data_IF_111299384475
#
_entry.id   IF_111299384475
#
_cell.length_a   1.000
_cell.length_b   1.000
_cell.length_c   1.000
_cell.angle_alpha   90.00
_cell.angle_beta   90.00
_cell.angle_gamma   90.00
#
_symmetry.space_group_name_H-M   'P 1'
#
loop_
_entity.id
_entity.type
_entity.pdbx_description
1 polymer ?
#
# COMPACT_ATOMS: atom_id res chain seq x y z
N UNK A 1 -17.15 -13.48 11.67
CA UNK A 1 -18.16 -13.88 12.81
C UNK A 1 -17.92 -12.73 14.11
N UNK A 2 -18.06 -11.48 13.35
CA UNK A 2 -18.35 -10.68 14.73
C UNK A 2 -19.86 -9.43 14.45
N UNK A 3 -20.49 -10.19 14.47
CA UNK A 3 -21.92 -9.45 13.88
C UNK A 3 -23.31 -10.03 14.61
N UNK A 4 -22.79 -11.18 15.29
CA UNK A 4 -23.91 -11.82 15.65
C UNK A 4 -24.19 -11.36 17.21
N UNK A 5 -23.20 -10.63 17.98
CA UNK A 5 -23.63 -10.31 19.29
C UNK A 5 -24.27 -8.80 19.35
N UNK A 6 -24.32 -8.21 18.16
CA UNK A 6 -24.79 -6.78 18.46
C UNK A 6 -26.44 -6.39 17.39
N UNK A 7 -26.95 -7.27 17.91
CA UNK A 7 -28.22 -6.87 17.85
C UNK A 7 -29.74 -7.62 18.84
N UNK A 8 -29.64 -7.43 19.72
CA UNK A 8 -30.75 -7.63 20.42
C UNK A 8 -31.73 -6.47 19.73
N UNK A 9 -32.38 -7.40 18.83
CA UNK A 9 -33.71 -6.11 18.19
C UNK A 9 -34.19 -5.58 19.16
N UNK A 10 -33.92 -3.91 19.15
CA UNK A 10 -34.71 -3.02 20.05
C UNK A 10 -36.15 -3.13 20.01
N UNK A 11 -37.12 -3.98 19.22
CA UNK A 11 -37.88 -4.25 19.62
C UNK A 11 -38.43 -5.42 20.65
N UNK A 12 -37.50 -6.18 21.30
CA UNK A 12 -37.90 -7.20 21.82
C UNK A 12 -37.28 -6.32 23.11
N UNK A 13 -36.75 -5.25 23.30
CA UNK A 13 -36.48 -4.48 24.47
C UNK A 13 -37.80 -3.03 25.12
N UNK A 14 -38.79 -3.21 23.84
CA UNK A 14 -39.67 -2.51 24.37
C UNK A 14 -40.75 -2.91 24.92
N UNK A 15 -40.77 -4.08 24.81
CA UNK A 15 -42.09 -5.33 25.12
C UNK A 15 -41.37 -5.37 27.01
N UNK A 16 -40.54 -5.09 27.22
CA UNK A 16 -39.96 -5.23 28.77
C UNK A 16 -40.62 -4.04 29.37
N UNK A 17 -41.15 -4.16 30.27
CA UNK A 17 -41.40 -3.14 31.39
C UNK A 17 -40.66 -2.73 32.42
N UNK A 18 -39.62 -1.70 31.55
CA UNK A 18 -38.02 -1.29 32.29
C UNK A 18 -38.40 -0.51 33.13
N UNK A 19 -37.78 -0.38 34.68
CA UNK A 19 -37.40 0.90 35.09
C UNK A 19 -36.60 2.05 34.69
N UNK A 20 -36.98 3.39 34.45
CA UNK A 20 -36.38 4.35 33.18
C UNK A 20 -34.88 4.54 33.40
N UNK A 21 -34.38 4.20 34.92
CA UNK A 21 -32.86 3.70 35.26
C UNK A 21 -32.04 2.72 34.44
N UNK A 22 -33.12 1.65 34.67
CA UNK A 22 -32.69 0.13 33.87
C UNK A 22 -32.31 0.50 32.10
N UNK A 23 -33.62 1.00 31.72
CA UNK A 23 -33.62 1.51 30.14
C UNK A 23 -32.43 2.26 30.02
N UNK A 24 -31.80 3.45 30.55
CA UNK A 24 -30.84 4.09 30.61
C UNK A 24 -29.34 3.55 30.88
N UNK A 25 -29.47 2.65 31.52
CA UNK A 25 -27.78 1.82 31.85
C UNK A 25 -28.08 0.96 30.70
N UNK A 26 -29.18 0.19 30.04
CA UNK A 26 -28.79 -0.77 29.41
C UNK A 26 -28.77 -0.32 27.65
N UNK A 27 -29.46 1.11 27.51
CA UNK A 27 -28.81 2.11 26.26
C UNK A 27 -27.25 2.20 26.34
N UNK A 28 -26.73 2.86 27.35
CA UNK A 28 -25.58 2.88 27.60
C UNK A 28 -24.77 1.62 27.40
N UNK A 29 -24.67 0.36 27.69
CA UNK A 29 -24.38 -0.82 27.43
C UNK A 29 -24.32 -1.09 26.32
N UNK A 30 -25.23 -0.96 25.11
CA UNK A 30 -25.53 -0.96 24.05
C UNK A 30 -25.38 -0.58 23.17
N UNK A 31 -25.00 0.67 23.43
CA UNK A 31 -24.45 1.34 22.01
C UNK A 31 -23.15 2.09 22.13
N UNK A 32 -22.47 0.45 21.64
CA UNK A 32 -21.06 0.68 21.30
C UNK A 32 -20.77 1.30 20.06
N UNK A 33 -20.28 2.62 20.57
CA UNK A 33 -20.52 3.77 19.10
C UNK A 33 -19.54 3.16 17.99
N UNK A 34 -19.89 2.61 17.09
CA UNK A 34 -18.81 2.48 15.86
C UNK A 34 -18.00 3.39 15.53
N UNK A 35 -16.60 3.83 16.57
CA UNK A 35 -15.94 4.73 16.12
C UNK A 35 -14.90 4.61 15.29
N UNK A 36 -15.26 4.92 13.88
CA UNK A 36 -14.77 5.29 12.58
C UNK A 36 -12.80 5.67 13.04
N UNK A 37 -12.05 4.60 13.23
CA UNK A 37 -10.81 5.08 13.17
C UNK A 37 -10.23 5.66 11.92
N UNK A 38 -9.57 6.45 11.97
CA UNK A 38 -8.71 6.73 10.64
C UNK A 38 -7.51 6.30 10.79
N UNK A 39 -7.43 6.20 9.58
CA UNK A 39 -6.18 5.30 9.05
C UNK A 39 -5.05 6.22 9.66
N UNK A 40 -4.92 7.16 9.63
CA UNK A 40 -3.54 7.78 10.70
C UNK A 40 -3.38 7.82 12.11
N UNK A 41 -4.48 7.12 12.47
CA UNK A 41 -4.13 6.80 14.38
C UNK A 41 -3.51 5.63 14.34
N UNK A 42 -3.39 4.03 13.19
CA UNK A 42 -2.15 3.58 13.16
C UNK A 42 -0.66 4.04 13.54
N UNK A 43 -0.56 4.96 13.05
CA UNK A 43 1.01 5.67 13.06
C UNK A 43 1.03 6.44 14.52
N UNK A 44 -0.17 6.56 15.23
CA UNK A 44 -0.19 6.93 16.75
C UNK A 44 1.32 7.21 17.51
N UNK A 45 2.03 5.59 17.44
CA UNK A 45 3.23 4.98 18.37
C UNK A 45 3.83 5.36 17.40
N UNK A 46 4.15 6.14 16.33
CA UNK A 46 5.52 6.80 14.91
C UNK A 46 6.01 7.69 15.99
N UNK A 47 7.41 7.61 15.91
CA UNK A 47 8.91 8.38 16.48
C UNK A 47 8.76 9.45 15.26
N UNK A 48 9.03 10.36 16.09
CA UNK A 48 9.73 11.76 14.83
C UNK A 48 11.05 10.51 13.80
N UNK A 49 11.98 9.90 14.43
CA UNK A 49 12.66 9.13 13.74
C UNK A 49 12.41 8.10 12.98
N UNK A 50 10.90 7.45 12.81
CA UNK A 50 10.27 6.81 12.05
C UNK A 50 9.79 7.00 10.81
N UNK A 51 9.18 8.79 11.55
CA UNK A 51 8.76 9.48 10.13
C UNK A 51 9.88 9.69 8.83
N UNK A 52 11.15 10.20 9.73
CA UNK A 52 12.22 10.41 8.44
C UNK A 52 12.52 9.49 8.08
N UNK A 53 12.35 8.02 8.21
CA UNK A 53 12.48 6.92 8.06
C UNK A 53 11.86 6.39 6.74
N UNK A 54 10.51 6.85 7.05
CA UNK A 54 9.56 6.61 5.83
C UNK A 54 9.73 7.57 5.13
N UNK A 55 9.81 8.86 4.91
CA UNK A 55 10.10 9.37 3.99
C UNK A 55 11.11 9.32 3.28
N UNK A 56 12.87 8.86 3.75
CA UNK A 56 13.33 8.44 2.94
C UNK A 56 13.22 7.35 2.04
N UNK A 57 12.21 6.08 2.82
CA UNK A 57 10.99 5.08 2.10
C UNK A 57 10.89 5.43 0.78
N UNK A 58 9.95 6.78 1.42
CA UNK A 58 9.12 7.13 -0.05
C UNK A 58 9.62 7.79 -1.07
N UNK A 59 10.99 8.56 -0.92
CA UNK A 59 11.98 8.95 -2.18
C UNK A 59 12.63 7.61 -2.84
N UNK A 60 12.93 6.78 -2.24
CA UNK A 60 13.38 5.42 -2.62
C UNK A 60 12.12 4.59 -3.03
N UNK A 61 11.12 4.73 -2.85
CA UNK A 61 9.78 4.15 -3.52
C UNK A 61 9.55 4.70 -4.98
N UNK A 62 9.14 6.07 -5.02
CA UNK A 62 9.20 6.39 -5.90
C UNK A 62 10.28 6.33 -7.13
N UNK A 63 11.85 5.78 -6.57
CA UNK A 63 12.70 6.06 -7.90
C UNK A 63 12.81 4.83 -8.25
N UNK A 64 12.06 3.74 -7.29
CA UNK A 64 11.75 2.21 -7.65
C UNK A 64 10.82 1.95 -8.68
N UNK A 65 9.95 2.72 -8.79
CA UNK A 65 8.64 3.11 -9.25
C UNK A 65 9.10 3.79 -10.69
N UNK A 66 10.05 4.22 -11.09
CA UNK A 66 10.23 4.74 -11.65
C UNK A 66 10.67 3.68 -13.38
N UNK A 67 11.30 2.30 -12.56
CA UNK A 67 11.79 1.50 -13.73
C UNK A 67 11.33 0.69 -14.68
N UNK A 68 9.88 0.86 -14.99
CA UNK A 68 8.88 0.52 -15.84
C UNK A 68 9.12 0.89 -16.97
N UNK A 69 8.98 2.64 -16.87
CA UNK A 69 8.98 3.71 -18.05
C UNK A 69 10.39 3.41 -18.13
N UNK A 70 11.71 3.38 -17.74
CA UNK A 70 13.07 3.68 -18.22
C UNK A 70 13.40 2.22 -18.62
N UNK A 71 13.03 1.40 -18.62
CA UNK A 71 12.99 0.11 -19.21
C UNK A 71 12.56 0.44 -20.63
N UNK A 72 11.28 0.43 -20.52
CA UNK A 72 11.04 0.79 -21.94
C UNK A 72 11.33 1.93 -23.05
N UNK A 73 11.07 2.90 -22.29
CA UNK A 73 12.65 4.15 -23.14
C UNK A 73 13.62 3.31 -23.44
N UNK A 74 14.92 2.67 -22.69
CA UNK A 74 15.83 1.96 -23.32
C UNK A 74 15.92 1.10 -24.55
N UNK A 75 14.44 0.67 -24.60
CA UNK A 75 13.95 -0.67 -25.22
C UNK A 75 13.79 0.46 -26.77
N UNK A 76 13.06 1.48 -26.88
CA UNK A 76 12.60 1.94 -27.54
C UNK A 76 13.77 2.70 -28.38
N UNK A 77 15.52 3.09 -27.45
CA UNK A 77 15.85 3.45 -28.12
C UNK A 77 16.66 1.98 -29.07
N UNK A 78 16.57 1.52 -28.26
CA UNK A 78 17.27 0.10 -28.92
C UNK A 78 17.09 -0.56 -30.34
N UNK A 79 15.18 -0.40 -30.34
CA UNK A 79 14.55 -0.76 -31.22
C UNK A 79 14.80 0.36 -32.67
N UNK A 80 14.94 1.62 -32.42
CA UNK A 80 14.90 2.67 -32.87
C UNK A 80 16.60 2.76 -33.84
N UNK A 81 17.99 2.21 -32.91
CA UNK A 81 19.10 2.14 -33.74
C UNK A 81 19.02 1.11 -34.76
N UNK A 82 18.40 -0.22 -34.27
CA UNK A 82 17.57 -1.37 -35.20
C UNK A 82 17.46 -0.32 -36.53
N UNK A 83 16.34 0.27 -36.86
CA UNK A 83 15.34 0.55 -37.78
C UNK A 83 16.57 1.29 -38.42
N UNK A 84 17.23 2.46 -38.03
CA UNK A 84 18.18 3.41 -38.83
C UNK A 84 19.42 2.46 -39.46
N UNK A 85 19.86 1.42 -38.73
CA UNK A 85 20.89 0.57 -39.96
C UNK A 85 20.39 -0.19 -41.12
N UNK A 86 18.86 -0.38 -40.83
CA UNK A 86 18.14 -0.95 -41.86
C UNK A 86 17.74 0.17 -43.00
N UNK A 87 17.59 1.47 -42.72
CA UNK A 87 17.26 2.43 -43.33
C UNK A 87 18.47 2.83 -44.33
N UNK A 88 19.88 2.09 -44.26
CA UNK A 88 21.36 2.55 -43.98
C UNK A 88 21.72 3.98 -43.51
N UNK A 89 21.18 4.79 -42.60
CA UNK A 89 21.50 6.27 -42.31
C UNK A 89 22.65 6.06 -41.31
N UNK A 90 23.11 4.65 -41.06
CA UNK A 90 24.28 4.80 -39.75
C UNK A 90 25.18 3.84 -40.19
N UNK A 91 26.29 4.13 -39.80
CA UNK A 91 27.40 3.38 -40.24
C UNK A 91 27.35 1.95 -39.44
N UNK A 92 28.02 0.48 -39.93
CA UNK A 92 28.21 -0.92 -38.58
C UNK A 92 28.80 -0.35 -37.37
N UNK A 93 29.39 0.52 -37.00
CA UNK A 93 30.38 0.85 -36.35
C UNK A 93 29.34 1.83 -35.18
N UNK A 94 28.74 2.80 -35.74
CA UNK A 94 27.90 3.54 -35.03
C UNK A 94 27.00 3.10 -34.13
N UNK A 95 26.46 2.28 -34.99
CA UNK A 95 25.23 1.01 -34.22
C UNK A 95 25.99 0.28 -33.47
N UNK A 96 26.90 -0.53 -33.36
CA UNK A 96 27.78 -1.42 -32.42
C UNK A 96 28.11 -0.47 -30.87
N UNK A 97 28.61 0.94 -31.35
CA UNK A 97 28.99 1.87 -30.17
C UNK A 97 27.29 2.41 -29.12
N UNK A 98 26.38 2.03 -29.55
CA UNK A 98 24.47 2.84 -29.37
C UNK A 98 24.44 1.57 -28.79
N UNK A 99 24.43 0.30 -28.94
CA UNK A 99 23.98 -0.93 -28.56
C UNK A 99 24.61 -0.96 -27.09
N UNK A 100 26.20 -1.03 -27.15
CA UNK A 100 27.18 -1.07 -26.28
C UNK A 100 26.87 -0.25 -24.96
N UNK A 101 26.33 0.76 -25.32
CA UNK A 101 25.90 2.20 -24.75
C UNK A 101 24.57 1.32 -23.90
N UNK A 102 23.59 1.45 -24.48
CA UNK A 102 22.26 1.25 -23.95
C UNK A 102 22.13 -0.04 -23.34
N UNK A 103 23.16 -1.46 -23.53
CA UNK A 103 23.29 -2.58 -22.59
C UNK A 103 23.37 -2.20 -21.17
N UNK A 104 24.93 -1.26 -21.55
CA UNK A 104 25.58 -0.79 -19.66
C UNK A 104 24.61 -0.42 -19.41
N UNK A 105 23.70 1.19 -19.88
CA UNK A 105 22.74 2.15 -19.17
C UNK A 105 21.89 0.72 -18.40
N UNK A 106 21.11 -0.13 -19.14
CA UNK A 106 19.95 -1.01 -18.73
C UNK A 106 20.98 -2.18 -17.24
N UNK A 107 22.24 -2.04 -17.25
CA UNK A 107 22.89 -3.04 -15.82
C UNK A 107 23.16 -1.86 -15.01
N UNK A 108 22.78 -0.58 -15.14
CA UNK A 108 23.57 0.28 -14.49
C UNK A 108 22.37 0.65 -13.43
N UNK A 109 20.89 0.95 -14.44
CA UNK A 109 19.43 0.65 -14.11
C UNK A 109 19.04 -0.07 -12.97
N UNK A 110 19.31 -1.03 -13.81
CA UNK A 110 19.47 -2.38 -12.98
C UNK A 110 19.59 -2.80 -11.44
N UNK A 111 20.87 -2.31 -11.51
CA UNK A 111 21.78 -1.91 -9.88
C UNK A 111 21.03 -1.33 -9.06
N UNK A 112 21.30 0.07 -9.34
CA UNK A 112 20.23 1.16 -9.01
C UNK A 112 18.83 0.49 -8.46
N UNK A 113 18.09 0.35 -9.34
CA UNK A 113 16.56 -0.10 -8.76
C UNK A 113 16.90 -1.47 -7.90
N UNK A 114 17.90 -1.92 -7.71
CA UNK A 114 17.59 -3.33 -7.24
C UNK A 114 18.23 -2.48 -5.73
N UNK A 115 19.25 -1.59 -5.59
CA UNK A 115 19.49 -1.25 -4.03
C UNK A 115 18.38 -0.52 -3.67
N UNK A 116 17.73 0.82 -4.45
CA UNK A 116 16.70 1.67 -4.42
C UNK A 116 15.27 1.10 -3.80
N UNK A 117 14.88 -0.12 -4.49
CA UNK A 117 13.81 -1.02 -3.96
C UNK A 117 14.36 -1.91 -2.36
N UNK A 118 15.38 -2.41 -2.66
CA UNK A 118 15.65 -2.78 -0.85
C UNK A 118 15.86 -2.26 0.13
N UNK A 119 16.44 -0.49 0.10
CA UNK A 119 16.48 0.81 0.86
C UNK A 119 14.56 0.83 1.34
N UNK A 120 14.04 1.19 0.37
CA UNK A 120 12.52 1.11 0.08
C UNK A 120 12.31 0.07 1.48
N UNK A 121 11.88 -1.06 0.85
CA UNK A 121 11.33 -1.83 1.52
C UNK A 121 11.64 -2.23 2.94
N UNK A 122 12.94 -2.21 2.88
CA UNK A 122 13.46 -2.27 4.70
C UNK A 122 12.91 -1.53 5.36
N UNK A 123 13.11 -0.38 4.79
CA UNK A 123 12.63 0.96 5.70
C UNK A 123 11.41 0.99 6.34
N UNK A 124 10.69 0.40 5.14
CA UNK A 124 9.11 0.24 5.61
C UNK A 124 8.62 -1.32 6.58
N UNK A 125 9.48 -1.83 5.91
CA UNK A 125 8.96 -3.17 6.95
C UNK A 125 9.69 -2.57 8.55
N UNK A 126 11.06 -2.28 8.32
CA UNK A 126 11.25 -1.91 9.84
C UNK A 126 10.43 -0.98 10.71
N UNK A 127 10.07 0.09 9.89
CA UNK A 127 8.74 0.78 10.91
C UNK A 127 7.61 0.44 11.45
N UNK A 128 7.32 -0.51 10.41
CA UNK A 128 5.71 -1.56 10.55
C UNK A 128 5.89 -2.39 11.94
N UNK A 129 7.15 -3.08 11.52
CA UNK A 129 7.69 -4.09 12.81
C UNK A 129 7.24 -3.45 14.08
N UNK A 130 8.06 -2.28 14.02
CA UNK A 130 8.22 -0.87 15.32
C UNK A 130 7.28 -0.87 15.65
N UNK A 131 6.23 -0.40 15.34
CA UNK A 131 4.85 0.38 15.62
C UNK A 131 4.29 -0.82 16.01
N UNK A 132 3.71 -2.25 14.88
CA UNK A 132 3.65 -3.41 15.17
C UNK A 132 3.70 -3.96 17.22
N UNK A 133 5.26 -4.21 16.80
CA UNK A 133 5.35 -4.42 18.91
C UNK A 133 4.98 -3.28 19.39
N UNK A 134 4.93 -2.22 19.38
CA UNK A 134 4.23 -1.16 20.85
C UNK A 134 3.09 -1.54 20.75
N UNK A 135 1.68 -1.91 19.38
CA UNK A 135 0.44 -2.32 19.66
C UNK A 135 0.26 -3.44 20.40
N UNK A 136 0.95 -4.62 20.12
CA UNK A 136 1.08 -5.89 20.65
C UNK A 136 1.84 -5.98 22.31
N UNK A 137 2.61 -4.93 22.91
CA UNK A 137 2.70 -4.87 23.94
C UNK A 137 1.78 -4.20 24.78
N UNK A 138 0.95 -2.96 23.83
CA UNK A 138 -0.26 -2.74 24.84
C UNK A 138 -1.60 -3.14 24.67
N UNK A 139 -1.35 -3.75 23.75
CA UNK A 139 -2.72 -4.55 23.65
C UNK A 139 -2.45 -6.06 24.57
N UNK A 140 -1.11 -6.89 24.84
CA UNK A 140 -0.96 -7.74 25.84
C UNK A 140 -1.17 -7.08 26.89
N UNK A 141 -0.76 -6.01 27.36
CA UNK A 141 -1.16 -5.45 28.85
C UNK A 141 -2.56 -5.33 29.03
N UNK A 142 -3.07 -4.46 27.98
CA UNK A 142 -4.52 -4.60 28.38
C UNK A 142 -5.74 -6.05 28.50
N UNK A 143 -5.16 -6.95 27.79
CA UNK A 143 -5.99 -8.19 28.22
C UNK A 143 -5.59 -8.95 29.55
N UNK A 144 -4.13 -8.47 29.89
CA UNK A 144 -3.91 -9.15 30.94
C UNK A 144 -4.30 -8.58 32.19
N UNK A 145 -5.35 -7.14 32.45
CA UNK A 145 -5.80 -6.32 33.12
C UNK A 145 -7.66 -6.85 33.22
N UNK A 146 -7.81 -7.79 32.00
CA UNK A 146 -9.31 -7.94 32.08
C UNK A 146 -10.02 -9.09 32.92
N UNK A 147 -11.41 -8.90 32.80
CA UNK A 147 -12.00 -9.89 33.97
C UNK A 147 -11.90 -11.47 33.44
N UNK A 148 -11.91 -12.36 34.41
CA UNK A 148 -12.15 -13.63 34.01
C UNK A 148 -13.53 -14.06 33.13
N UNK A 149 -14.54 -13.40 33.28
CA UNK A 149 -15.70 -13.46 32.75
C UNK A 149 -15.65 -12.86 31.28
N UNK A 150 -14.33 -12.23 30.81
CA UNK A 150 -14.26 -11.97 29.61
C UNK A 150 -13.61 -12.65 28.62
N UNK A 151 -12.72 -14.13 29.30
CA UNK A 151 -12.30 -15.06 28.69
C UNK A 151 -13.08 -16.41 28.61
N UNK A 152 -13.81 -16.56 29.69
CA UNK A 152 -15.41 -17.50 29.46
C UNK A 152 -16.15 -17.31 28.15
N UNK A 153 -16.36 -15.55 28.02
CA UNK A 153 -17.35 -15.45 26.61
C UNK A 153 -15.97 -15.73 25.22
N UNK A 154 -14.90 -15.45 25.29
CA UNK A 154 -14.38 -15.70 23.99
C UNK A 154 -13.33 -16.83 23.83
N UNK A 155 -13.36 -17.31 24.73
CA UNK A 155 -12.05 -18.16 24.98
C UNK A 155 -10.94 -18.00 25.17
N UNK A 156 -9.80 -18.62 25.82
CA UNK A 156 -8.17 -18.14 25.92
C UNK A 156 -7.63 -18.66 24.81
N UNK A 157 -8.09 -18.98 23.40
CA UNK A 157 -7.12 -19.48 22.31
C UNK A 157 -7.81 -18.28 20.83
N UNK A 158 -8.91 -17.44 21.44
CA UNK A 158 -9.38 -16.51 20.36
C UNK A 158 -8.77 -15.66 20.71
N UNK A 159 -8.19 -15.12 21.76
CA UNK A 159 -7.98 -13.41 22.35
C UNK A 159 -6.29 -13.82 21.76
N UNK A 160 -5.78 -15.32 21.85
CA UNK A 160 -4.40 -15.05 21.40
C UNK A 160 -4.32 -15.20 20.34
N UNK A 161 -4.88 -15.83 19.46
CA UNK A 161 -5.08 -15.43 17.84
C UNK A 161 -5.59 -14.37 17.31
N UNK A 162 -5.99 -13.25 18.09
CA UNK A 162 -6.51 -12.41 17.80
C UNK A 162 -5.32 -11.09 17.87
N UNK A 163 -4.88 -11.40 19.27
CA UNK A 163 -3.22 -10.84 19.50
C UNK A 163 -2.33 -10.82 17.77
N UNK A 164 -2.26 -11.40 17.49
CA UNK A 164 -1.75 -12.50 16.62
C UNK A 164 -1.80 -12.01 15.64
N UNK A 165 -3.06 -12.45 14.90
CA UNK A 165 -3.75 -12.19 13.42
C UNK A 165 -3.93 -10.65 13.20
N UNK A 166 -4.99 -10.41 14.15
CA UNK A 166 -5.54 -8.46 14.07
C UNK A 166 -3.92 -7.82 13.93
N UNK A 167 -3.01 -8.42 14.59
CA UNK A 167 -1.44 -7.14 14.64
C UNK A 167 -0.72 -7.33 13.51
N UNK A 168 -0.58 -8.59 12.93
CA UNK A 168 0.14 -8.82 11.67
C UNK A 168 -0.58 -8.29 10.42
N UNK A 169 -2.05 -8.29 10.52
CA UNK A 169 -3.00 -7.32 9.69
C UNK A 169 -2.59 -6.16 9.41
N UNK A 170 -2.16 -5.43 10.65
CA UNK A 170 -2.07 -3.98 10.93
C UNK A 170 -0.58 -3.67 10.52
N UNK A 171 0.33 -4.79 10.62
CA UNK A 171 1.28 -5.06 10.24
C UNK A 171 1.67 -4.55 8.95
N UNK A 172 1.50 -5.22 7.79
CA UNK A 172 1.30 -5.80 6.70
C UNK A 172 0.88 -4.38 6.18
N UNK A 173 -0.51 -3.75 6.45
CA UNK A 173 -1.23 -2.81 6.24
C UNK A 173 -0.38 -1.64 6.09
N UNK A 174 0.48 -1.55 7.54
CA UNK A 174 1.16 -0.12 7.56
C UNK A 174 2.81 -0.09 6.83
N UNK A 175 3.45 -1.05 6.12
CA UNK A 175 4.21 -1.50 6.07
C UNK A 175 4.18 -1.75 4.42
N UNK A 176 4.23 -2.93 4.20
CA UNK A 176 4.46 -3.15 2.47
C UNK A 176 3.12 -2.14 1.73
N UNK A 177 2.22 -2.66 2.11
CA UNK A 177 0.94 -2.07 1.14
C UNK A 177 1.35 -0.25 0.75
N UNK A 178 1.86 0.34 1.84
CA UNK A 178 1.92 1.60 1.82
C UNK A 178 3.08 2.13 0.68
N UNK A 179 4.13 1.58 0.71
CA UNK A 179 5.17 1.14 -0.53
C UNK A 179 5.05 0.86 -1.49
N UNK A 180 3.91 0.02 -1.75
CA UNK A 180 3.33 -0.70 -2.66
C UNK A 180 2.29 0.32 -3.53
N UNK A 181 1.72 1.48 -3.07
CA UNK A 181 0.76 2.02 -3.09
C UNK A 181 1.24 3.40 -3.96
N UNK A 182 2.49 3.97 -2.83
CA UNK A 182 3.20 4.78 -3.76
C UNK A 182 3.79 4.59 -4.82
N UNK A 183 4.36 3.20 -4.83
CA UNK A 183 5.43 2.96 -6.09
C UNK A 183 4.48 2.90 -7.29
N UNK A 184 3.25 2.31 -6.98
CA UNK A 184 2.07 1.93 -8.25
C UNK A 184 1.61 3.22 -8.64
N UNK A 185 1.34 3.77 -7.69
CA UNK A 185 0.62 5.41 -8.01
C UNK A 185 1.69 6.04 -8.57
N UNK A 186 3.05 6.30 -8.50
CA UNK A 186 3.76 6.90 -9.24
C UNK A 186 3.85 6.29 -10.63
N UNK A 187 3.87 4.91 -10.54
CA UNK A 187 4.41 4.24 -11.86
C UNK A 187 3.52 4.83 -12.78
N UNK A 188 1.70 4.81 -12.49
CA UNK A 188 1.04 5.22 -13.33
C UNK A 188 0.85 6.73 -13.73
N UNK A 189 1.39 7.27 -13.21
CA UNK A 189 1.48 9.11 -13.36
C UNK A 189 2.22 9.15 -14.25
N UNK A 190 4.07 8.33 -14.43
CA UNK A 190 4.70 8.94 -15.27
C UNK A 190 3.97 7.96 -16.38
N UNK A 191 3.70 6.94 -16.68
CA UNK A 191 3.03 6.19 -17.67
C UNK A 191 2.30 6.75 -18.71
N UNK A 192 0.68 8.07 -17.64
CA UNK A 192 0.16 8.25 -18.15
C UNK A 192 0.64 10.20 -18.74
N UNK A 193 1.86 10.43 -18.18
CA UNK A 193 2.44 11.33 -18.55
C UNK A 193 3.07 11.22 -20.20
N UNK A 194 3.86 10.15 -20.08
CA UNK A 194 4.57 9.59 -21.21
C UNK A 194 3.43 9.52 -22.40
N UNK A 195 2.51 9.12 -22.00
CA UNK A 195 1.58 8.29 -22.73
C UNK A 195 0.66 9.69 -23.81
N UNK A 196 0.54 10.95 -22.72
CA UNK A 196 -0.15 11.89 -23.22
C UNK A 196 0.85 12.66 -23.77
N UNK A 197 2.19 12.92 -23.84
CA UNK A 197 2.82 13.80 -24.26
C UNK A 197 3.18 12.60 -25.60
N UNK A 198 3.34 11.39 -25.68
CA UNK A 198 3.72 10.56 -27.32
C UNK A 198 2.55 11.11 -27.87
N UNK A 199 1.14 11.56 -27.43
CA UNK A 199 0.11 11.46 -28.33
C UNK A 199 -0.29 12.51 -29.08
N UNK A 200 0.12 13.24 -28.25
CA UNK A 200 0.43 14.73 -28.58
C UNK A 200 1.20 15.17 -29.63
N UNK A 201 2.58 14.55 -29.76
CA UNK A 201 3.36 14.81 -30.48
C UNK A 201 2.91 14.16 -32.28
N UNK A 202 1.62 12.93 -31.81
CA UNK A 202 1.22 12.33 -33.10
C UNK A 202 0.04 13.10 -33.36
N UNK A 203 -0.30 13.89 -32.88
CA UNK A 203 -1.72 14.79 -32.97
C UNK A 203 -3.08 13.98 -32.93
N UNK A 204 -2.51 12.84 -32.11
CA UNK A 204 -3.63 11.65 -32.14
C UNK A 204 -5.09 11.88 -31.26
N UNK A 205 -6.22 12.12 -31.60
CA UNK A 205 -7.14 12.81 -30.69
C UNK A 205 -7.63 11.23 -29.93
N UNK A 206 -7.50 11.75 -28.54
CA UNK A 206 -7.63 10.36 -27.45
C UNK A 206 -8.97 9.78 -27.39
N UNK A 207 -9.84 10.65 -27.81
CA UNK A 207 -11.33 10.47 -27.58
C UNK A 207 -11.75 9.02 -28.62
N UNK A 208 -10.68 8.58 -29.71
CA UNK A 208 -11.54 7.75 -30.94
C UNK A 208 -11.02 6.20 -30.53
N UNK A 209 -10.29 6.29 -29.66
CA UNK A 209 -9.64 5.03 -29.16
C UNK A 209 -10.70 4.38 -27.65
N UNK A 210 -12.12 5.26 -27.82
CA UNK A 210 -12.94 4.58 -26.61
C UNK A 210 -14.43 4.20 -27.72
N UNK A 211 -14.29 4.52 -28.65
CA UNK A 211 -15.18 4.51 -29.65
C UNK A 211 -14.84 3.31 -31.13
N UNK A 212 -14.76 1.86 -29.86
CA UNK A 212 -14.78 1.01 -30.98
C UNK A 212 -16.18 0.25 -31.35
N UNK A 213 -16.83 0.31 -32.10
CA UNK A 213 -18.29 -0.41 -31.99
C UNK A 213 -18.44 -1.82 -31.72
N UNK A 214 -19.08 -2.33 -30.52
CA UNK A 214 -19.00 -3.68 -30.25
C UNK A 214 -20.20 -3.65 -31.05
N UNK A 215 -19.94 -5.06 -32.33
CA UNK A 215 -20.99 -5.50 -33.35
C UNK A 215 -20.70 -7.22 -32.88
#
# INVERSE_FOLDING_TARGET
MTEKITSIPIEELSDMKLDPTEERILKDQISVTERKISYFTLYRFATKLDWIIMFIGLVFSMAAGSTLPTIALLLGLMIDSFTNVKIHTVSTDEFSEKVNFVSLELVYVAIGMFVASYIATATWVYTGERIARQIREQYLRAILRQNIAYFDKHGSGDVTTRITSDIHLIQDGISEKVALTFQYGYVMNNLVMHGVSKARDLNMNPTGLFNIPIQ
#
